data_IF_409663681092
#
_entry.id   IF_409663681092
#
_cell.length_a   1.000
_cell.length_b   1.000
_cell.length_c   1.000
_cell.angle_alpha   90.00
_cell.angle_beta   90.00
_cell.angle_gamma   90.00
#
_symmetry.space_group_name_H-M   'P 1'
#
loop_
_entity.id
_entity.type
_entity.pdbx_description
1 polymer ?
#
# COMPACT_ATOMS: atom_id res chain seq x y z
N UNK A 1 17.02 -6.06 -24.16
CA UNK A 1 16.56 -6.42 -23.53
C UNK A 1 17.55 -7.21 -22.68
N UNK A 2 18.82 -7.03 -22.42
CA UNK A 2 19.60 -7.60 -21.83
C UNK A 2 20.82 -6.98 -20.89
N UNK A 3 20.53 -5.61 -21.17
CA UNK A 3 21.82 -4.68 -20.22
C UNK A 3 20.85 -3.47 -19.40
N UNK A 4 19.72 -3.69 -18.68
CA UNK A 4 19.14 -3.26 -18.01
C UNK A 4 19.08 -3.80 -16.54
N UNK A 5 19.64 -5.44 -16.62
CA UNK A 5 20.04 -6.17 -15.25
C UNK A 5 21.21 -5.99 -14.44
N UNK A 6 22.20 -5.29 -14.99
CA UNK A 6 23.35 -4.82 -14.64
C UNK A 6 23.43 -4.02 -13.15
N UNK A 7 22.90 -3.04 -13.19
CA UNK A 7 22.82 -1.46 -12.50
C UNK A 7 21.83 -1.97 -11.63
N UNK A 8 20.96 -2.63 -11.04
CA UNK A 8 20.11 -2.86 -10.12
C UNK A 8 21.24 -4.21 -9.51
N UNK A 9 21.66 -4.67 -10.15
CA UNK A 9 22.67 -5.62 -9.28
C UNK A 9 24.35 -5.17 -7.98
N UNK A 10 24.33 -3.95 -8.66
CA UNK A 10 25.34 -3.34 -8.02
C UNK A 10 24.59 -2.91 -6.46
N UNK A 11 24.12 -2.26 -6.32
CA UNK A 11 23.27 -1.95 -4.81
C UNK A 11 22.42 -2.83 -4.56
N UNK A 12 21.85 -3.91 -4.88
CA UNK A 12 21.14 -4.95 -4.64
C UNK A 12 22.30 -5.95 -3.61
N UNK A 13 23.63 -5.89 -4.05
CA UNK A 13 24.43 -7.07 -4.18
C UNK A 13 25.11 -7.03 -2.82
N UNK A 14 24.84 -5.84 -1.38
CA UNK A 14 25.21 -5.90 -0.74
C UNK A 14 24.58 -5.69 0.66
N UNK A 15 23.46 -5.37 0.21
CA UNK A 15 22.20 -4.76 1.22
C UNK A 15 20.60 -5.46 1.21
N UNK A 16 20.06 -5.67 0.16
CA UNK A 16 18.52 -6.35 -0.06
C UNK A 16 18.42 -7.50 -0.88
N UNK A 17 19.37 -8.37 -0.92
CA UNK A 17 19.72 -9.53 -1.40
C UNK A 17 18.43 -9.66 -2.60
N UNK A 18 18.55 -10.34 -3.87
CA UNK A 18 17.77 -11.13 -4.53
C UNK A 18 16.89 -11.79 -4.53
N UNK A 19 16.29 -11.99 -3.34
CA UNK A 19 15.41 -12.73 -2.31
C UNK A 19 14.18 -13.22 -3.05
N UNK A 20 13.41 -14.32 -2.08
CA UNK A 20 11.91 -14.31 -2.57
C UNK A 20 10.68 -13.17 -2.21
N UNK A 21 11.72 -12.66 -0.96
CA UNK A 21 10.50 -11.79 -0.06
C UNK A 21 10.82 -10.57 -0.47
N UNK A 22 11.30 -10.17 -1.60
CA UNK A 22 11.65 -8.68 -2.43
C UNK A 22 11.03 -8.88 -3.98
N UNK A 23 11.04 -9.93 -4.32
CA UNK A 23 9.72 -10.25 -5.33
C UNK A 23 8.48 -10.73 -5.27
N UNK A 24 8.08 -10.93 -4.15
CA UNK A 24 6.73 -11.54 -3.49
C UNK A 24 6.56 -9.56 -2.86
N UNK A 25 7.40 -8.99 -2.42
CA UNK A 25 7.16 -7.46 -2.23
C UNK A 25 6.54 -6.64 -3.35
N UNK A 26 7.22 -6.97 -4.60
CA UNK A 26 7.21 -6.27 -5.88
C UNK A 26 5.55 -6.34 -6.50
N UNK A 27 5.24 -7.91 -6.59
CA UNK A 27 4.30 -8.52 -6.69
C UNK A 27 3.07 -8.08 -6.11
N UNK A 28 3.08 -8.22 -4.39
CA UNK A 28 2.09 -7.49 -3.78
C UNK A 28 1.75 -5.57 -4.14
N UNK A 29 2.85 -5.15 -4.44
CA UNK A 29 2.65 -3.65 -4.72
C UNK A 29 1.82 -3.48 -6.44
N UNK A 30 2.37 -4.20 -7.14
CA UNK A 30 1.77 -4.30 -8.41
C UNK A 30 0.16 -4.63 -8.62
N UNK A 31 -0.06 -5.97 -7.70
CA UNK A 31 -1.43 -6.37 -6.93
C UNK A 31 -1.89 -4.83 -7.03
N UNK A 32 -1.72 -4.53 -5.82
CA UNK A 32 -2.14 -3.21 -5.00
C UNK A 32 -2.40 -2.15 -5.87
N UNK A 33 -1.49 -1.78 -7.05
CA UNK A 33 -1.76 -0.80 -8.35
C UNK A 33 -2.68 -1.08 -9.39
N UNK A 34 -3.23 -2.54 -9.37
CA UNK A 34 -3.96 -2.98 -10.11
C UNK A 34 -5.35 -2.60 -9.54
N UNK A 35 -5.74 -3.10 -8.11
CA UNK A 35 -6.50 -2.93 -7.34
C UNK A 35 -7.05 -1.24 -7.57
N UNK A 36 -6.16 -0.79 -7.64
CA UNK A 36 -6.31 0.85 -7.65
C UNK A 36 -6.92 1.49 -9.03
N UNK A 37 -6.13 0.47 -9.93
CA UNK A 37 -6.77 0.80 -11.17
C UNK A 37 -8.37 0.44 -11.39
N UNK A 38 -8.93 -0.60 -11.09
CA UNK A 38 -9.81 -1.35 -10.79
C UNK A 38 -10.71 -0.43 -10.29
N UNK A 39 -10.88 0.03 -9.17
CA UNK A 39 -11.70 1.25 -8.05
C UNK A 39 -11.50 1.88 -8.93
N UNK A 40 -10.97 2.85 -9.97
CA UNK A 40 -10.79 3.93 -10.61
C UNK A 40 -12.13 3.68 -11.78
N UNK A 41 -11.81 2.17 -12.53
CA UNK A 41 -12.68 2.21 -13.38
C UNK A 41 -14.37 2.03 -13.23
N UNK A 42 -14.60 1.47 -12.04
CA UNK A 42 -15.63 1.04 -11.09
C UNK A 42 -16.09 2.12 -10.01
N UNK A 43 -16.72 2.98 -9.99
CA UNK A 43 -17.12 3.76 -9.60
C UNK A 43 -18.12 3.35 -7.62
N UNK A 44 -17.75 3.62 -6.75
CA UNK A 44 -18.17 3.49 -5.44
C UNK A 44 -19.86 3.82 -5.87
N UNK A 45 -20.41 3.60 -4.73
CA UNK A 45 -21.77 3.78 -4.46
C UNK A 45 -21.97 4.85 -3.60
N UNK A 46 -23.14 5.86 -3.87
CA UNK A 46 -23.24 7.30 -2.94
C UNK A 46 -23.29 6.56 -1.98
N UNK A 47 -23.40 7.34 -0.41
CA UNK A 47 -23.66 7.62 0.62
C UNK A 47 -25.44 6.98 1.00
N UNK A 48 -25.60 6.25 1.62
CA UNK A 48 -26.94 6.09 1.98
C UNK A 48 -27.30 5.56 0.50
N UNK A 49 -27.04 5.19 -0.83
CA UNK A 49 -27.68 4.62 -1.69
C UNK A 49 -27.30 2.90 -1.69
N UNK A 50 -28.52 2.16 -2.34
CA UNK A 50 -28.31 0.78 -2.25
C UNK A 50 -27.05 0.34 -3.18
N UNK A 51 -26.62 -0.77 -2.73
CA UNK A 51 -25.38 -1.24 -3.33
C UNK A 51 -25.87 -1.78 -4.79
N UNK A 52 -24.68 -1.38 -5.62
CA UNK A 52 -24.72 -1.69 -7.06
C UNK A 52 -23.68 -2.55 -7.41
N UNK A 53 -23.66 -3.70 -8.70
CA UNK A 53 -22.30 -4.11 -9.12
C UNK A 53 -20.80 -3.61 -9.18
N UNK A 54 -21.55 -2.14 -9.44
CA UNK A 54 -19.97 -1.45 -9.26
C UNK A 54 -19.29 -1.03 -8.53
N UNK A 55 -20.52 -0.79 -7.06
CA UNK A 55 -19.69 -0.52 -5.89
C UNK A 55 -19.50 -1.97 -5.30
N UNK A 56 -20.03 -3.09 -5.17
CA UNK A 56 -18.78 -3.74 -5.01
C UNK A 56 -17.92 -4.56 -5.77
N UNK A 57 -17.52 -4.49 -7.37
CA UNK A 57 -16.31 -4.61 -7.70
C UNK A 57 -15.29 -3.23 -7.36
N UNK A 58 -16.00 -1.91 -7.12
CA UNK A 58 -15.12 -1.12 -6.45
C UNK A 58 -14.34 -1.60 -5.12
N UNK A 59 -15.36 -2.51 -4.44
CA UNK A 59 -15.09 -2.65 -2.89
C UNK A 59 -13.90 -3.72 -2.85
N UNK A 60 -14.08 -4.62 -3.90
CA UNK A 60 -13.54 -5.69 -4.02
C UNK A 60 -12.09 -5.41 -4.61
N UNK A 61 -11.95 -4.53 -5.29
CA UNK A 61 -10.49 -3.77 -5.65
C UNK A 61 -9.72 -2.55 -4.58
N UNK A 62 -10.85 -2.41 -3.63
CA UNK A 62 -9.88 -1.62 -2.81
C UNK A 62 -9.82 -2.49 -1.71
N UNK A 63 -10.30 -3.91 -1.39
CA UNK A 63 -9.84 -5.24 -0.71
C UNK A 63 -8.27 -5.27 -1.30
N UNK A 64 -8.30 -5.68 -2.37
CA UNK A 64 -7.02 -6.52 -3.20
C UNK A 64 -6.06 -4.97 -2.95
N UNK A 65 -6.46 -3.59 -3.18
CA UNK A 65 -5.60 -2.34 -2.96
C UNK A 65 -5.01 -2.30 -1.49
N UNK A 66 -5.60 -3.02 -0.52
CA UNK A 66 -5.09 -2.01 0.62
C UNK A 66 -4.34 -3.41 1.58
N UNK A 67 -5.08 -4.47 0.95
CA UNK A 67 -4.74 -6.01 1.69
C UNK A 67 -3.23 -6.21 1.34
N UNK A 68 -3.20 -6.11 0.04
CA UNK A 68 -1.65 -6.27 -0.63
C UNK A 68 -1.05 -5.49 -0.34
N UNK A 69 -1.23 -3.92 -0.17
CA UNK A 69 -0.04 -2.90 0.08
C UNK A 69 0.19 -2.54 1.91
N UNK A 70 -1.09 -3.70 2.44
CA UNK A 70 -0.64 -3.64 3.87
C UNK A 70 0.69 -5.38 4.15
N UNK A 71 0.29 -6.04 3.46
CA UNK A 71 1.41 -7.10 3.27
C UNK A 71 2.80 -6.52 3.15
N UNK A 72 2.60 -5.86 1.73
CA UNK A 72 4.24 -4.81 1.74
C UNK A 72 4.70 -4.32 2.51
N UNK A 73 4.22 -3.37 3.08
CA UNK A 73 4.87 -2.55 4.48
C UNK A 73 5.39 -3.63 5.20
N UNK A 74 5.19 -4.99 5.73
CA UNK A 74 5.53 -5.51 6.65
C UNK A 74 6.60 -6.38 5.85
N UNK A 75 6.85 -7.13 5.04
CA UNK A 75 7.23 -7.84 3.95
C UNK A 75 8.75 -6.73 3.56
N UNK A 76 8.52 -5.94 3.07
CA UNK A 76 9.84 -4.71 2.96
C UNK A 76 10.20 -4.25 4.58
N UNK A 77 9.36 -4.02 4.94
CA UNK A 77 9.95 -3.85 6.67
C UNK A 77 10.48 -4.84 7.33
N UNK A 78 10.79 -6.20 7.02
CA UNK A 78 11.48 -7.36 7.05
C UNK A 78 12.49 -7.12 6.48
N UNK A 79 12.69 -6.98 5.10
CA UNK A 79 14.02 -6.93 3.75
C UNK A 79 14.53 -5.80 4.55
N UNK A 80 14.17 -4.91 4.58
CA UNK A 80 15.38 -3.47 5.19
C UNK A 80 15.83 -3.54 6.70
N UNK A 81 14.60 -4.55 7.54
CA UNK A 81 15.50 -5.05 8.63
C UNK A 81 17.14 -5.73 8.43
N UNK A 82 17.12 -6.16 7.54
CA UNK A 82 18.50 -7.03 7.70
C UNK A 82 19.77 -6.05 6.91
N UNK A 83 19.32 -5.22 7.00
CA UNK A 83 20.77 -4.35 6.20
C UNK A 83 20.49 -2.72 7.62
N UNK A 84 21.60 -2.86 8.17
CA UNK A 84 21.89 -1.71 9.10
C UNK A 84 22.16 0.06 8.60
N UNK A 85 22.08 -0.39 7.55
CA UNK A 85 21.92 1.23 6.56
C UNK A 85 20.04 1.66 6.28
N UNK A 86 19.84 0.40 6.18
CA UNK A 86 18.22 0.39 6.03
C UNK A 86 17.08 -0.22 7.10
N UNK A 87 17.67 0.10 8.35
CA UNK A 87 16.97 -0.42 9.45
C UNK A 87 15.96 1.19 10.29
N UNK A 88 16.33 1.97 9.88
CA UNK A 88 15.71 3.13 9.92
C UNK A 88 14.11 2.90 9.18
N UNK A 89 14.81 3.04 7.77
CA UNK A 89 13.44 2.57 6.88
C UNK A 89 12.70 1.50 7.25
N UNK A 90 13.16 0.37 7.98
CA UNK A 90 12.34 -0.56 8.61
C UNK A 90 11.32 -0.32 9.37
N UNK A 91 11.90 0.21 10.50
CA UNK A 91 10.97 1.35 11.49
C UNK A 91 9.95 1.39 11.00
N UNK A 92 9.93 2.85 10.04
CA UNK A 92 9.20 3.99 9.29
C UNK A 92 8.37 3.23 8.18
N UNK A 93 8.84 2.08 7.58
CA UNK A 93 7.38 0.93 6.92
C UNK A 93 6.58 0.07 7.90
N UNK A 94 7.17 -0.40 9.17
CA UNK A 94 6.46 -0.67 10.05
C UNK A 94 5.69 0.21 10.68
N UNK A 95 5.83 1.31 11.46
CA UNK A 95 4.87 2.15 11.62
C UNK A 95 3.98 2.72 11.00
N UNK A 96 3.82 2.84 9.54
CA UNK A 96 3.07 3.58 8.37
C UNK A 96 2.46 1.98 8.37
N UNK A 97 2.64 1.02 8.16
CA UNK A 97 2.10 -0.27 8.02
C UNK A 97 1.10 -0.34 9.08
N UNK A 98 1.44 -0.19 10.43
CA UNK A 98 -0.03 -0.15 11.56
C UNK A 98 -0.77 0.88 11.79
N UNK A 99 -0.54 1.84 11.36
CA UNK A 99 -1.26 3.81 10.76
C UNK A 99 -2.21 3.25 9.85
N UNK A 100 -1.67 2.61 8.76
CA UNK A 100 -2.85 2.24 7.09
C UNK A 100 -3.28 1.22 7.73
N UNK A 101 -3.43 -0.06 8.89
CA UNK A 101 -4.15 -1.27 9.37
C UNK A 101 -5.16 -0.73 10.31
N UNK A 102 -4.30 0.26 11.13
CA UNK A 102 -5.29 0.81 12.19
C UNK A 102 -6.54 1.99 11.46
N UNK A 103 -5.99 2.69 10.33
CA UNK A 103 -7.28 3.34 9.33
C UNK A 103 -8.15 2.38 8.39
N UNK A 104 -7.51 1.66 8.15
CA UNK A 104 -8.66 0.62 7.29
C UNK A 104 -9.28 0.27 8.08
N UNK A 105 -9.18 -0.10 9.61
CA UNK A 105 -9.90 -0.71 10.40
C UNK A 105 -10.54 0.26 10.95
N UNK A 106 -10.78 1.74 11.23
CA UNK A 106 -11.37 2.70 11.67
C UNK A 106 -12.57 3.14 10.03
N UNK A 107 -11.83 2.88 8.91
CA UNK A 107 -12.77 3.03 7.89
C UNK A 107 -14.06 1.53 8.11
N UNK A 108 -13.65 0.89 7.97
CA UNK A 108 -14.49 -0.44 8.51
C UNK A 108 -15.47 -0.84 9.67
N UNK A 109 -14.60 -0.43 10.99
CA UNK A 109 -14.96 -0.51 12.14
C UNK A 109 -16.74 0.20 12.29
N UNK A 110 -16.95 0.77 11.77
CA UNK A 110 -18.89 1.37 11.89
C UNK A 110 -19.83 0.63 11.04
N UNK A 111 -19.28 -0.35 10.65
CA UNK A 111 -20.40 -1.33 9.61
C UNK A 111 -20.39 -2.75 9.93
N UNK A 112 -21.39 -3.09 9.71
CA UNK A 112 -21.81 -5.18 9.44
C UNK A 112 -21.42 -4.82 7.88
N UNK A 113 -21.09 -6.55 8.10
CA UNK A 113 -20.12 -6.78 7.30
C UNK A 113 -21.34 -6.84 5.84
N UNK A 114 -22.75 -6.60 5.97
CA UNK A 114 -23.64 -6.89 4.55
C UNK A 114 -23.69 -4.81 4.25
N UNK A 115 -23.07 -4.08 5.04
CA UNK A 115 -23.61 -2.73 5.05
C UNK A 115 -22.02 -1.85 4.56
N UNK A 116 -21.06 -2.62 4.44
CA UNK A 116 -19.66 -1.81 4.59
C UNK A 116 -19.85 -0.06 3.55
N UNK A 117 -20.96 -0.58 2.62
CA UNK A 117 -20.90 0.65 1.54
C UNK A 117 -21.57 1.99 2.45
N UNK A 118 -22.30 1.22 3.39
CA UNK A 118 -22.78 2.62 4.31
C UNK A 118 -21.94 2.69 6.12
N UNK A 119 -21.27 3.53 5.31
CA UNK A 119 -19.65 4.21 6.54
C UNK A 119 -20.26 5.26 7.65
N UNK A 120 -21.66 5.39 7.07
CA UNK A 120 -22.88 6.05 8.34
C UNK A 120 -23.83 5.58 9.61
N UNK A 121 -23.03 4.28 9.60
CA UNK A 121 -23.74 3.61 11.40
C UNK A 121 -22.81 3.63 11.69
N UNK A 122 -21.53 4.31 12.11
CA UNK A 122 -21.09 4.39 13.37
C UNK A 122 -20.41 5.25 14.16
N UNK A 123 -19.78 5.73 14.59
CA UNK A 123 -18.97 6.74 15.74
C UNK A 123 -18.00 7.65 14.79
N UNK A 124 -17.69 7.23 14.05
CA UNK A 124 -16.84 7.67 13.17
C UNK A 124 -17.82 8.24 11.59
N UNK A 125 -18.53 7.65 11.52
CA UNK A 125 -19.34 8.50 10.06
C UNK A 125 -18.82 9.68 9.97
N UNK A 126 -19.16 10.92 10.87
CA UNK A 126 -19.21 11.98 10.16
C UNK A 126 -17.44 12.40 9.98
N UNK A 127 -16.63 11.89 10.49
CA UNK A 127 -14.94 12.20 10.09
C UNK A 127 -14.45 10.76 9.12
N UNK A 128 -15.87 10.36 8.28
CA UNK A 128 -15.34 9.17 7.10
C UNK A 128 -14.54 9.70 6.41
N UNK A 129 -14.27 10.57 5.76
CA UNK A 129 -13.96 11.25 4.72
C UNK A 129 -12.32 12.00 5.29
N UNK A 130 -12.44 11.96 6.46
CA UNK A 130 -11.29 12.91 6.94
C UNK A 130 -10.33 11.26 7.45
N UNK A 131 -10.83 10.20 7.42
CA UNK A 131 -9.65 8.78 7.19
C UNK A 131 -9.39 8.50 6.59
N UNK A 132 -10.46 8.43 5.21
CA UNK A 132 -9.85 8.08 3.78
C UNK A 132 -8.41 8.89 3.28
N UNK A 133 -9.13 10.22 3.68
CA UNK A 133 -7.75 11.27 3.12
C UNK A 133 -6.50 11.14 3.91
N UNK A 134 -6.54 10.44 5.05
CA UNK A 134 -5.43 10.27 6.20
C UNK A 134 -4.51 8.71 5.49
N UNK A 135 -5.99 7.95 5.00
CA UNK A 135 -5.49 6.56 4.61
C UNK A 135 -4.50 6.60 3.72
N UNK A 136 -5.33 7.19 2.38
CA UNK A 136 -4.25 7.74 1.22
C UNK A 136 -3.49 8.42 0.95
N UNK A 137 -3.33 9.68 2.24
CA UNK A 137 -1.96 10.08 2.36
C UNK A 137 -0.62 9.02 2.65
N UNK A 138 -0.99 8.52 4.31
CA UNK A 138 0.11 7.61 4.32
C UNK A 138 0.50 7.13 3.68
N UNK A 139 -0.45 5.94 3.34
CA UNK A 139 -0.39 4.86 2.38
C UNK A 139 0.41 5.11 1.27
N UNK A 140 -0.02 6.35 0.51
CA UNK A 140 1.19 7.01 -0.63
C UNK A 140 2.07 7.40 -0.89
N UNK A 141 2.05 8.28 0.23
CA UNK A 141 3.06 8.81 0.58
C UNK A 141 4.18 7.80 1.09
N UNK A 142 4.03 7.27 1.84
CA UNK A 142 5.28 5.69 1.80
C UNK A 142 5.97 5.26 0.47
N UNK A 143 4.66 4.98 -0.53
CA UNK A 143 5.25 4.57 -1.74
C UNK A 143 5.94 5.56 -2.56
N UNK A 144 5.81 6.99 -2.44
CA UNK A 144 6.70 7.93 -2.71
C UNK A 144 7.98 8.14 -2.21
N UNK A 145 8.20 8.00 -0.37
CA UNK A 145 9.52 8.05 0.24
C UNK A 145 10.20 7.19 -0.24
N UNK A 146 10.03 5.89 -0.48
CA UNK A 146 10.72 4.67 -1.01
C UNK A 146 11.27 4.65 -2.04
N UNK A 147 10.05 4.68 -2.78
CA UNK A 147 10.70 5.24 -4.28
C UNK A 147 11.25 6.37 -4.82
N UNK A 148 11.44 7.41 -4.13
CA UNK A 148 12.46 8.31 -4.11
C UNK A 148 13.72 8.10 -3.64
N UNK A 149 13.81 7.18 -2.59
CA UNK A 149 15.14 6.86 -2.15
C UNK A 149 15.59 5.76 -3.02
N UNK A 150 14.82 5.28 -3.60
CA UNK A 150 15.56 4.08 -4.26
C UNK A 150 15.91 5.02 -5.69
N UNK A 151 15.16 5.68 -6.24
CA UNK A 151 15.70 6.43 -7.81
C UNK A 151 17.02 7.02 -7.51
N UNK A 152 16.87 7.73 -6.06
CA UNK A 152 18.43 8.63 -5.75
C UNK A 152 19.47 7.45 -5.78
N UNK A 153 18.97 6.80 -5.20
CA UNK A 153 20.36 5.89 -4.72
C UNK A 153 20.65 5.31 -6.50
N UNK A 154 19.91 4.99 -7.18
CA UNK A 154 20.15 4.42 -8.60
C UNK A 154 20.71 5.42 -9.23
N UNK A 155 20.55 6.63 -9.12
CA UNK A 155 20.95 7.95 -9.69
C UNK A 155 22.37 8.30 -9.36
N UNK A 156 23.08 7.67 -8.31
CA UNK A 156 23.98 7.81 -7.92
C UNK A 156 25.04 6.80 -8.24
N UNK A 157 24.71 5.77 -8.51
CA UNK A 157 25.41 4.83 -9.24
C UNK A 157 25.67 4.26 -10.52
N UNK A 158 25.20 5.44 -11.20
CA UNK A 158 25.78 5.88 -12.28
C UNK A 158 26.20 6.81 -13.11
N UNK A 159 27.36 7.31 -12.05
CA UNK A 159 27.35 8.16 -12.14
C UNK A 159 29.25 7.63 -11.75
#
# INVERSE_FOLDING_TARGET
MVFASSQIAAGLRRGLADGPAVRVSVVLLSLSGLGLVIAGLFPTDLAGQPSTAHGEVHFAASLLTFGTLLAAFFLIARVFGQDVQWARYARYSTALGIIVGALCVAATAATPAATFNNFHAGPLAPWTGLVQRALFLVAFGWIAVIGFKLLRLRSLESR
#
